data_IF_186576873498
#
_entry.id   IF_186576873498
#
_cell.length_a   1.000
_cell.length_b   1.000
_cell.length_c   1.000
_cell.angle_alpha   90.00
_cell.angle_beta   90.00
_cell.angle_gamma   90.00
#
_symmetry.space_group_name_H-M   'P 1'
#
loop_
_entity.id
_entity.type
_entity.pdbx_description
1 polymer ?
#
# COMPACT_ATOMS: atom_id res chain seq x y z
N UNK A 1 -6.73 20.00 1.50
CA UNK A 1 -8.40 19.07 1.79
C UNK A 1 -8.76 19.31 3.27
N UNK A 2 -10.17 19.75 3.90
CA UNK A 2 -10.41 20.25 5.16
C UNK A 2 -10.32 18.70 5.72
N UNK A 3 -9.94 18.60 6.95
CA UNK A 3 -9.87 17.27 7.99
C UNK A 3 -11.73 17.24 8.14
N UNK A 4 -12.15 16.15 7.80
CA UNK A 4 -13.32 15.56 8.61
C UNK A 4 -14.30 15.38 7.46
N UNK A 5 -14.34 15.65 5.84
CA UNK A 5 -15.11 15.71 5.06
C UNK A 5 -14.74 14.16 4.53
N UNK A 6 -16.03 13.18 4.04
CA UNK A 6 -15.74 11.64 4.32
C UNK A 6 -15.21 11.57 2.47
N UNK A 7 -14.00 11.30 1.95
CA UNK A 7 -13.96 10.95 0.24
C UNK A 7 -14.87 10.44 -0.25
N UNK A 8 -15.30 10.86 -1.30
CA UNK A 8 -15.65 10.39 -2.30
C UNK A 8 -15.65 9.05 -2.76
N UNK A 9 -16.65 7.95 -3.05
CA UNK A 9 -16.36 6.75 -2.86
C UNK A 9 -15.36 6.18 -3.98
N UNK A 10 -15.44 7.07 -5.27
CA UNK A 10 -14.31 6.55 -6.00
C UNK A 10 -12.69 7.25 -5.58
N UNK A 11 -12.54 7.64 -4.25
CA UNK A 11 -11.44 8.58 -3.74
C UNK A 11 -10.83 7.94 -2.42
N UNK A 12 -11.69 6.67 -2.06
CA UNK A 12 -11.64 5.54 -0.87
C UNK A 12 -10.51 5.56 -0.60
N UNK A 13 -9.92 5.70 0.11
CA UNK A 13 -8.31 5.41 0.36
C UNK A 13 -7.18 5.81 -0.33
N UNK A 14 -7.33 6.75 -1.40
CA UNK A 14 -6.69 7.69 -2.18
C UNK A 14 -6.72 9.05 -1.83
N UNK A 15 -5.52 9.95 -1.20
CA UNK A 15 -5.25 11.16 -1.31
C UNK A 15 -4.63 12.18 -2.18
N UNK A 16 -5.18 13.10 -2.41
CA UNK A 16 -4.40 13.85 -3.89
C UNK A 16 -3.60 15.16 -3.05
N UNK A 17 -2.61 14.89 -3.69
CA UNK A 17 -1.19 15.45 -3.09
C UNK A 17 -0.94 16.86 -4.18
N UNK A 18 -0.11 17.26 -3.54
CA UNK A 18 0.54 18.49 -4.66
C UNK A 18 1.34 17.99 -5.70
N UNK A 19 1.80 16.62 -6.00
CA UNK A 19 2.78 15.72 -6.61
C UNK A 19 2.13 14.84 -7.17
N UNK A 20 0.85 14.44 -6.87
CA UNK A 20 0.07 13.34 -7.64
C UNK A 20 -0.99 12.48 -6.31
N UNK A 21 -0.95 11.75 -6.60
CA UNK A 21 -1.67 10.89 -5.45
C UNK A 21 -0.86 9.80 -4.53
N UNK A 22 -2.01 9.63 -3.12
CA UNK A 22 -1.29 8.66 -2.55
C UNK A 22 -2.14 7.53 -1.76
N UNK A 23 -2.04 6.24 -1.71
CA UNK A 23 -2.97 5.15 -1.53
C UNK A 23 -2.50 4.92 -0.30
N UNK A 24 -3.88 5.11 1.13
CA UNK A 24 -3.31 4.54 2.20
C UNK A 24 -4.45 4.12 2.69
N UNK A 25 -4.20 2.75 3.13
CA UNK A 25 -5.39 1.49 3.63
C UNK A 25 -5.15 0.86 4.53
N UNK A 26 -5.23 1.11 5.56
CA UNK A 26 -5.37 0.43 7.61
C UNK A 26 -6.17 -1.14 7.11
N UNK A 27 -5.24 -2.22 7.78
CA UNK A 27 -6.00 -3.57 7.16
C UNK A 27 -5.13 -4.26 8.52
N UNK A 28 -5.82 -5.20 8.94
CA UNK A 28 -5.18 -5.67 10.47
C UNK A 28 -4.48 -4.55 11.33
N UNK A 29 -4.28 -3.58 11.44
CA UNK A 29 -3.50 -3.29 11.97
C UNK A 29 -2.16 -2.38 11.13
N UNK A 30 -2.18 -2.96 9.94
CA UNK A 30 -1.03 -2.54 9.34
C UNK A 30 -1.40 -1.97 8.20
N UNK A 31 -0.99 -0.54 7.59
CA UNK A 31 -1.01 0.66 6.47
C UNK A 31 -0.11 0.08 5.10
N UNK A 32 -1.05 0.23 4.59
CA UNK A 32 -0.13 0.04 2.64
C UNK A 32 -0.12 0.99 2.42
N UNK A 33 0.71 1.65 2.18
CA UNK A 33 0.97 3.31 1.66
C UNK A 33 1.64 3.01 0.75
N UNK A 34 1.20 3.59 -0.99
CA UNK A 34 1.79 3.54 -1.85
C UNK A 34 1.58 4.74 -2.61
N UNK A 35 2.71 5.61 -2.97
CA UNK A 35 2.64 6.72 -3.76
C UNK A 35 2.81 6.89 -5.06
N UNK A 36 1.75 7.66 -6.02
CA UNK A 36 2.04 7.53 -7.52
C UNK A 36 2.01 9.14 -7.93
N UNK A 37 3.20 9.64 -8.25
CA UNK A 37 3.72 10.89 -8.34
C UNK A 37 3.06 11.38 -9.90
N UNK A 38 3.09 12.09 -10.60
CA UNK A 38 2.88 12.87 -11.97
C UNK A 38 3.82 12.67 -12.52
N UNK A 39 5.31 13.17 -11.98
CA UNK A 39 6.27 13.14 -12.79
C UNK A 39 6.57 11.90 -12.78
N UNK A 40 6.41 10.71 -12.64
CA UNK A 40 6.40 8.87 -12.32
C UNK A 40 5.65 8.75 -14.09
N UNK A 41 4.20 9.02 -13.70
CA UNK A 41 3.49 8.32 -14.61
C UNK A 41 2.74 9.30 -15.40
N UNK A 42 3.61 10.41 -16.03
CA UNK A 42 3.82 11.25 -17.12
C UNK A 42 2.50 12.45 -16.79
N UNK A 43 1.57 11.68 -16.55
CA UNK A 43 0.03 12.89 -16.35
C UNK A 43 -0.59 12.71 -15.18
N UNK A 44 -1.22 13.42 -14.97
CA UNK A 44 -2.18 13.15 -13.36
C UNK A 44 -3.15 12.08 -13.38
N UNK A 45 -3.97 12.00 -15.08
CA UNK A 45 -4.93 10.99 -15.27
C UNK A 45 -4.22 9.78 -15.02
N UNK A 46 -3.03 8.97 -15.69
CA UNK A 46 -2.55 7.96 -15.40
C UNK A 46 -1.70 7.71 -13.82
N UNK A 47 -1.21 8.60 -13.46
CA UNK A 47 -1.42 8.37 -11.87
C UNK A 47 -2.36 8.12 -10.99
N UNK A 48 -3.35 8.70 -11.59
CA UNK A 48 -4.62 8.67 -10.26
C UNK A 48 -5.38 6.74 -10.85
N UNK A 49 -5.44 6.58 -12.20
CA UNK A 49 -5.80 5.40 -12.96
C UNK A 49 -5.10 4.19 -11.94
N UNK A 50 -3.20 4.58 -12.00
CA UNK A 50 -2.61 3.74 -11.20
C UNK A 50 -2.93 3.16 -9.49
N UNK A 51 -3.22 4.54 -9.01
CA UNK A 51 -3.19 4.79 -7.84
C UNK A 51 -4.90 4.30 -7.41
N UNK A 52 -5.94 4.21 -8.28
CA UNK A 52 -7.05 3.19 -8.19
C UNK A 52 -6.95 1.68 -8.44
N UNK A 53 -6.20 1.09 -9.37
CA UNK A 53 -6.17 -0.37 -9.75
C UNK A 53 -5.00 -0.98 -8.49
N UNK A 54 -4.27 0.18 -8.38
CA UNK A 54 -3.57 -0.32 -6.34
C UNK A 54 -4.23 -0.11 -5.22
N UNK A 55 -5.25 0.19 -5.44
CA UNK A 55 -6.14 0.81 -4.33
C UNK A 55 -7.27 -0.95 -4.58
N UNK A 56 -7.89 -1.00 -5.87
CA UNK A 56 -8.46 -1.85 -5.96
C UNK A 56 -8.16 -3.21 -5.86
N UNK A 57 -6.68 -3.36 -6.29
CA UNK A 57 -6.38 -4.79 -5.72
C UNK A 57 -5.98 -5.01 -4.37
N UNK A 58 -5.39 -3.92 -3.69
CA UNK A 58 -5.35 -4.35 -1.96
C UNK A 58 -6.77 -4.48 -1.46
N UNK A 59 -7.98 -3.80 -1.75
CA UNK A 59 -9.34 -4.18 -1.11
C UNK A 59 -9.41 -5.39 -1.66
N UNK A 60 -9.31 -6.26 -2.95
CA UNK A 60 -9.10 -7.22 -3.03
C UNK A 60 -8.67 -8.54 -2.40
N UNK A 61 -7.63 -8.19 -2.36
CA UNK A 61 -6.63 -9.53 -2.25
C UNK A 61 -6.68 -9.51 -0.43
N UNK A 62 -6.59 -7.75 0.34
CA UNK A 62 -6.80 -7.87 1.51
C UNK A 62 -7.79 -7.45 2.04
N UNK A 63 -9.01 -8.33 2.60
CA UNK A 63 -10.25 -7.77 3.13
C UNK A 63 -9.91 -7.74 4.69
N UNK A 64 -10.75 -6.54 4.88
CA UNK A 64 -11.21 -6.39 6.54
C UNK A 64 -11.11 -7.64 7.18
N UNK A 65 -11.03 -7.39 8.58
CA UNK A 65 -11.11 -8.66 9.15
C UNK A 65 -12.17 -9.05 9.53
N UNK A 66 -12.71 -10.59 9.54
CA UNK A 66 -13.68 -10.96 9.58
C UNK A 66 -14.21 -10.60 10.79
N UNK A 67 -16.17 -10.32 10.96
CA UNK A 67 -16.87 -9.65 12.19
C UNK A 67 -16.69 -11.48 13.57
N UNK A 68 -16.22 -12.35 13.06
CA UNK A 68 -16.36 -13.30 13.87
C UNK A 68 -14.94 -13.44 14.86
N UNK A 69 -13.71 -13.06 14.12
CA UNK A 69 -12.48 -12.37 14.69
C UNK A 69 -12.16 -11.38 15.74
N UNK A 70 -13.19 -10.74 15.51
CA UNK A 70 -13.31 -9.42 16.05
C UNK A 70 -14.02 -9.95 17.46
N UNK A 71 -15.41 -10.56 17.17
CA UNK A 71 -15.68 -11.00 18.43
C UNK A 71 -15.62 -12.13 19.00
N UNK A 72 -14.32 -13.22 18.43
CA UNK A 72 -13.50 -14.22 19.41
C UNK A 72 -12.67 -13.27 20.44
N UNK A 73 -12.02 -12.20 20.22
CA UNK A 73 -11.16 -11.26 20.41
C UNK A 73 -11.49 -11.24 22.03
N UNK A 74 -10.68 -11.54 23.24
CA UNK A 74 -10.84 -10.90 24.30
C UNK A 74 -9.92 -9.98 24.83
N UNK A 75 -10.79 -9.46 25.41
CA UNK A 75 -10.02 -7.80 25.92
C UNK A 75 -9.79 -8.12 27.38
N UNK A 76 -9.23 -6.85 27.87
CA UNK A 76 -8.50 -6.85 29.24
C UNK A 76 -9.60 -7.31 29.90
N UNK A 77 -10.61 -6.40 30.11
CA UNK A 77 -11.85 -6.17 30.88
C UNK A 77 -12.51 -7.47 31.04
N UNK A 78 -12.25 -8.49 30.60
CA UNK A 78 -12.82 -9.75 30.28
C UNK A 78 -12.41 -10.58 31.63
N UNK A 79 -13.75 -11.16 32.30
CA UNK A 79 -13.18 -12.26 33.73
C UNK A 79 -13.35 -13.52 33.49
N UNK A 80 -13.93 -13.55 32.46
CA UNK A 80 -15.02 -15.32 32.42
C UNK A 80 -14.03 -16.04 31.43
N UNK A 81 -13.42 -15.19 30.32
CA UNK A 81 -11.98 -16.03 29.66
C UNK A 81 -12.85 -16.39 28.07
N UNK A 82 -14.35 -16.10 28.11
CA UNK A 82 -14.92 -16.25 26.80
C UNK A 82 -15.40 -15.00 26.77
N UNK A 83 -15.17 -13.70 25.33
CA UNK A 83 -16.38 -12.91 24.91
C UNK A 83 -17.66 -13.63 24.46
N UNK A 84 -18.49 -12.31 25.30
CA UNK A 84 -20.09 -12.57 25.38
C UNK A 84 -20.51 -13.36 26.49
N UNK A 85 -19.97 -14.11 26.61
CA UNK A 85 -20.39 -15.05 28.22
C UNK A 85 -20.06 -13.92 29.30
N UNK A 86 -21.28 -13.93 29.86
CA UNK A 86 -21.54 -13.29 30.94
C UNK A 86 -22.09 -13.82 32.01
N UNK A 87 -21.65 -14.28 33.28
CA UNK A 87 -22.69 -14.20 34.61
C UNK A 87 -23.75 -13.26 34.65
N UNK A 88 -24.53 -13.46 35.21
CA UNK A 88 -25.83 -12.56 35.88
C UNK A 88 -26.04 -13.64 37.03
N UNK A 89 -25.76 -12.33 37.84
CA UNK A 89 -25.89 -12.11 39.58
C UNK A 89 -27.06 -12.18 40.72
N UNK A 90 -27.58 -12.66 41.38
CA UNK A 90 -29.12 -12.42 42.22
C UNK A 90 -28.29 -11.43 43.03
N UNK A 91 -29.23 -10.59 43.63
CA UNK A 91 -29.03 -10.09 44.96
C UNK A 91 -27.97 -10.06 45.95
N UNK A 92 -27.82 -11.60 46.38
CA UNK A 92 -27.07 -11.68 46.98
C UNK A 92 -25.47 -11.73 46.77
N UNK A 93 -25.15 -11.57 45.38
CA UNK A 93 -23.86 -12.06 45.32
C UNK A 93 -23.40 -13.37 43.97
N UNK A 94 -24.56 -14.26 44.73
CA UNK A 94 -24.21 -15.63 43.94
C UNK A 94 -24.72 -15.59 42.67
N UNK A 95 -24.02 -16.39 41.58
CA UNK A 95 -24.66 -16.42 40.35
C UNK A 95 -25.47 -17.21 39.92
N UNK A 96 -26.55 -16.52 39.74
CA UNK A 96 -28.15 -16.93 39.03
C UNK A 96 -27.96 -17.72 37.83
N UNK A 97 -27.13 -17.57 36.66
CA UNK A 97 -26.89 -17.78 35.65
C UNK A 97 -25.85 -17.46 34.72
N UNK A 98 -25.97 -18.07 33.83
CA UNK A 98 -24.73 -17.99 32.49
C UNK A 98 -26.25 -17.22 31.04
N UNK A 99 -25.13 -16.15 30.50
CA UNK A 99 -25.70 -15.56 29.32
C UNK A 99 -25.10 -15.62 28.46
N UNK A 100 -25.13 -16.14 27.63
CA UNK A 100 -24.33 -15.79 25.92
C UNK A 100 -25.15 -14.76 24.94
N UNK A 101 -24.17 -13.50 24.40
CA UNK A 101 -24.60 -12.84 23.43
C UNK A 101 -24.08 -12.43 22.34
N UNK A 102 -24.41 -12.63 21.62
CA UNK A 102 -23.84 -12.37 20.08
C UNK A 102 -24.44 -11.01 19.05
N UNK A 103 -23.39 -10.37 18.47
CA UNK A 103 -24.33 -9.60 17.76
C UNK A 103 -24.21 -10.25 16.34
N UNK A 104 -24.90 -10.47 15.49
CA UNK A 104 -24.73 -11.37 14.11
C UNK A 104 -24.65 -10.45 12.97
N UNK A 105 -25.56 -9.36 12.96
CA UNK A 105 -26.28 -8.63 12.16
C UNK A 105 -26.59 -6.90 12.46
N UNK A 106 -26.75 -5.92 11.72
CA UNK A 106 -27.19 -4.72 11.93
C UNK A 106 -28.57 -5.07 13.09
N UNK A 107 -28.84 -4.61 14.03
CA UNK A 107 -29.88 -4.77 14.72
C UNK A 107 -30.00 -6.36 15.08
N UNK A 108 -29.61 -7.42 14.59
CA UNK A 108 -29.72 -8.47 14.84
C UNK A 108 -28.85 -9.49 16.18
N UNK A 109 -29.51 -9.77 17.21
CA UNK A 109 -29.03 -9.94 18.46
C UNK A 109 -28.99 -11.29 18.88
N UNK A 110 -28.40 -12.49 19.46
CA UNK A 110 -28.76 -13.95 19.43
C UNK A 110 -28.33 -13.73 21.00
N UNK A 111 -29.26 -13.97 21.75
CA UNK A 111 -29.32 -14.27 23.13
C UNK A 111 -29.32 -15.73 23.26
N UNK A 112 -28.84 -16.57 24.61
CA UNK A 112 -28.88 -17.62 25.11
C UNK A 112 -28.99 -17.65 26.82
N UNK A 113 -30.05 -18.11 27.37
CA UNK A 113 -29.58 -17.85 29.02
C UNK A 113 -29.48 -19.35 29.96
N UNK A 114 -28.76 -19.74 30.46
CA UNK A 114 -28.74 -21.04 31.60
C UNK A 114 -28.74 -21.05 32.87
N UNK A 115 -29.98 -21.15 33.98
CA UNK A 115 -30.22 -20.86 35.17
C UNK A 115 -29.34 -21.82 35.89
N UNK A 116 -28.56 -21.35 36.43
CA UNK A 116 -27.46 -22.39 37.77
C UNK A 116 -28.08 -23.07 38.92
N UNK A 117 -29.79 -22.90 39.09
CA UNK A 117 -30.86 -23.99 39.46
C UNK A 117 -31.47 -24.95 38.78
N UNK A 118 -31.68 -24.58 37.09
CA UNK A 118 -31.57 -25.84 36.43
C UNK A 118 -30.32 -26.70 35.62
N UNK A 119 -29.18 -25.85 35.61
CA UNK A 119 -27.52 -26.56 34.57
C UNK A 119 -27.02 -27.09 35.94
N UNK A 120 -26.93 -26.38 37.11
CA UNK A 120 -25.81 -26.57 37.70
C UNK A 120 -24.69 -25.88 37.26
N UNK A 121 -23.65 -26.37 37.60
CA UNK A 121 -21.89 -26.05 37.32
C UNK A 121 -22.14 -26.05 35.66
N UNK A 122 -22.70 -27.00 35.13
CA UNK A 122 -22.93 -27.24 33.39
C UNK A 122 -23.53 -25.89 32.56
N UNK A 123 -24.23 -24.85 33.31
CA UNK A 123 -24.71 -23.50 32.68
C UNK A 123 -23.86 -23.08 32.48
N UNK A 124 -22.40 -22.73 32.89
CA UNK A 124 -21.15 -22.18 31.77
C UNK A 124 -21.05 -22.72 30.58
N UNK A 125 -20.77 -24.21 31.13
CA UNK A 125 -20.04 -24.38 29.62
C UNK A 125 -21.51 -24.70 28.44
N UNK A 126 -22.78 -24.78 28.55
CA UNK A 126 -24.12 -24.56 28.34
C UNK A 126 -23.32 -23.31 27.09
N UNK A 127 -23.65 -22.05 27.90
CA UNK A 127 -22.96 -20.80 27.35
C UNK A 127 -22.39 -20.70 26.78
N UNK A 128 -21.36 -21.29 27.18
CA UNK A 128 -19.83 -21.24 26.32
C UNK A 128 -20.80 -21.98 24.79
N UNK A 129 -20.97 -23.38 24.57
CA UNK A 129 -21.25 -23.74 23.54
C UNK A 129 -22.20 -23.15 22.56
N UNK A 130 -23.32 -22.35 23.16
CA UNK A 130 -24.23 -21.22 22.66
C UNK A 130 -23.42 -20.37 21.98
N UNK A 131 -22.45 -19.83 22.91
CA UNK A 131 -21.99 -18.72 22.40
C UNK A 131 -20.71 -19.30 21.06
N UNK A 132 -20.33 -20.36 20.74
CA UNK A 132 -19.68 -20.94 19.75
C UNK A 132 -20.77 -21.35 18.58
N UNK A 133 -21.73 -21.50 18.85
CA UNK A 133 -22.53 -21.73 18.02
C UNK A 133 -23.88 -20.48 16.98
N UNK A 134 -23.62 -19.68 18.20
CA UNK A 134 -23.93 -17.89 17.60
C UNK A 134 -22.87 -17.71 16.74
N UNK A 135 -21.42 -18.12 17.19
CA UNK A 135 -20.54 -17.25 16.22
C UNK A 135 -20.70 -18.19 15.06
N UNK A 136 -20.69 -19.27 14.99
CA UNK A 136 -20.88 -20.02 13.70
C UNK A 136 -21.65 -19.33 12.89
N UNK A 137 -23.23 -18.63 13.34
CA UNK A 137 -23.91 -18.03 12.44
C UNK A 137 -23.43 -16.85 11.62
N UNK A 138 -22.14 -16.33 12.63
CA UNK A 138 -21.65 -14.81 12.02
C UNK A 138 -20.99 -14.83 11.04
N UNK A 139 -21.67 -14.26 9.63
CA UNK A 139 -20.81 -14.27 8.72
C UNK A 139 -20.88 -12.35 8.37
N UNK A 140 -19.43 -12.30 7.27
CA UNK A 140 -18.90 -10.84 6.76
C UNK A 140 -18.18 -10.57 7.31
N UNK A 141 -17.82 -8.98 6.75
CA UNK A 141 -16.67 -8.34 7.27
C UNK A 141 -16.99 -7.41 8.42
N UNK A 142 -15.93 -6.81 8.79
CA UNK A 142 -16.04 -6.02 9.96
C UNK A 142 -16.10 -4.57 9.65
N UNK A 143 -17.40 -3.56 9.50
CA UNK A 143 -17.47 -2.69 8.85
C UNK A 143 -16.95 -2.24 7.63
N UNK A 144 -17.06 -2.81 6.62
CA UNK A 144 -16.26 -2.21 5.31
C UNK A 144 -17.04 -1.22 5.13
N UNK A 145 -16.03 0.04 4.25
CA UNK A 145 -16.84 1.09 4.09
C UNK A 145 -17.48 0.90 2.92
N UNK A 146 -18.64 2.18 2.47
CA UNK A 146 -19.81 1.78 1.49
C UNK A 146 -19.08 1.58 0.37
N UNK A 147 -18.14 2.78 -0.19
CA UNK A 147 -17.70 2.89 -1.37
C UNK A 147 -16.86 0.80 -1.84
N UNK A 148 -16.16 0.46 -0.46
CA UNK A 148 -16.03 -1.43 -0.27
C UNK A 148 -16.24 -1.99 -0.89
N UNK A 149 -17.52 -1.87 -0.56
CA UNK A 149 -18.76 -3.06 -1.14
C UNK A 149 -18.40 -3.11 -2.86
N UNK A 150 -18.92 -2.01 -3.60
CA UNK A 150 -19.16 -1.88 -4.67
C UNK A 150 -17.21 -2.10 -5.40
N UNK A 151 -16.37 -1.98 -4.60
CA UNK A 151 -15.06 -2.22 -4.97
C UNK A 151 -14.97 -4.19 -5.30
N UNK A 152 -15.81 -4.41 -4.29
CA UNK A 152 -15.45 -5.93 -4.15
C UNK A 152 -16.67 -6.89 -5.44
N UNK A 153 -17.41 -6.18 -5.71
CA UNK A 153 -18.91 -6.44 -6.45
C UNK A 153 -18.49 -6.23 -7.54
N UNK A 154 -17.25 -5.41 -8.29
CA UNK A 154 -16.39 -5.60 -9.35
C UNK A 154 -15.88 -7.11 -9.83
N UNK A 155 -16.07 -7.73 -10.42
CA UNK A 155 -16.18 -9.08 -11.03
C UNK A 155 -14.20 -9.18 -11.65
N UNK A 156 -13.07 -7.89 -11.61
CA UNK A 156 -12.48 -7.92 -11.94
C UNK A 156 -11.52 -6.65 -11.82
N UNK A 157 -10.29 -6.83 -10.58
CA UNK A 157 -9.50 -5.85 -10.30
C UNK A 157 -9.09 -4.59 -12.09
N UNK A 158 -9.38 -3.16 -12.42
CA UNK A 158 -8.68 -3.04 -12.90
C UNK A 158 -7.52 -3.15 -13.31
N UNK A 159 -6.75 -4.23 -14.59
CA UNK A 159 -5.61 -4.59 -14.80
C UNK A 159 -4.50 -3.14 -14.59
N UNK A 160 -3.37 -3.51 -13.89
CA UNK A 160 -2.69 -2.19 -13.46
C UNK A 160 -2.33 -2.18 -14.99
N UNK A 161 -2.65 -1.65 -16.06
CA UNK A 161 -2.10 -1.48 -17.07
C UNK A 161 -0.56 -1.04 -17.34
N UNK A 162 0.44 -1.73 -17.74
CA UNK A 162 1.82 -1.34 -17.54
C UNK A 162 2.45 -0.11 -18.42
N UNK A 163 1.78 0.96 -17.51
CA UNK A 163 2.62 2.20 -17.71
C UNK A 163 3.69 2.62 -17.60
N UNK A 164 4.53 2.44 -18.40
CA UNK A 164 6.28 2.03 -17.96
C UNK A 164 6.26 3.63 -16.88
N UNK A 165 6.64 2.75 -15.83
CA UNK A 165 6.98 4.04 -14.50
C UNK A 165 8.53 4.49 -15.43
N UNK A 166 8.42 6.20 -15.31
CA UNK A 166 9.42 6.80 -15.81
C UNK A 166 10.37 7.04 -14.68
N UNK A 167 11.93 6.46 -14.70
CA UNK A 167 12.33 6.33 -13.65
C UNK A 167 13.43 7.58 -13.55
N UNK A 168 13.76 7.89 -12.49
CA UNK A 168 14.67 8.79 -11.77
C UNK A 168 15.31 9.70 -12.70
N UNK A 169 15.63 8.94 -14.25
CA UNK A 169 16.79 9.20 -15.09
C UNK A 169 16.12 9.91 -15.84
N UNK A 170 14.41 9.59 -16.08
CA UNK A 170 13.72 10.14 -17.36
C UNK A 170 12.91 11.44 -16.70
N UNK A 171 12.88 11.73 -15.78
CA UNK A 171 12.05 12.76 -14.94
C UNK A 171 12.83 13.92 -15.19
N UNK A 172 12.01 14.94 -15.53
CA UNK A 172 12.23 16.34 -15.69
C UNK A 172 12.39 17.27 -14.60
N UNK A 173 13.46 17.32 -13.74
CA UNK A 173 13.59 17.65 -12.53
C UNK A 173 12.62 19.32 -12.41
N UNK A 174 12.13 19.88 -11.74
CA UNK A 174 11.54 21.51 -11.37
C UNK A 174 12.64 22.73 -11.71
N UNK A 175 13.48 22.44 -11.78
CA UNK A 175 14.64 23.29 -12.02
C UNK A 175 15.38 22.87 -13.09
N UNK A 176 14.90 22.19 -13.69
CA UNK A 176 15.42 21.82 -15.26
C UNK A 176 15.17 22.73 -16.15
N UNK A 177 15.72 23.46 -16.86
CA UNK A 177 15.77 25.01 -17.67
C UNK A 177 16.15 23.91 -19.30
N UNK A 178 16.57 23.07 -19.30
CA UNK A 178 16.95 22.20 -20.29
C UNK A 178 15.81 21.84 -21.45
N UNK A 179 14.78 21.31 -20.34
CA UNK A 179 13.70 20.54 -20.68
C UNK A 179 13.84 18.92 -20.62
N UNK A 180 15.48 18.64 -20.91
CA UNK A 180 15.95 17.28 -21.01
C UNK A 180 16.85 17.06 -19.39
N UNK A 181 16.64 15.58 -18.64
CA UNK A 181 16.09 15.16 -17.90
C UNK A 181 17.82 14.69 -17.75
N UNK A 182 18.91 15.00 -16.54
CA UNK A 182 20.50 14.93 -16.84
C UNK A 182 20.89 16.18 -18.05
N UNK A 183 20.31 17.26 -18.38
CA UNK A 183 20.90 18.37 -18.94
C UNK A 183 20.78 19.56 -18.34
N UNK A 184 21.51 20.45 -17.82
CA UNK A 184 21.42 21.47 -17.07
C UNK A 184 22.57 22.39 -17.78
N UNK A 185 22.13 23.66 -17.66
CA UNK A 185 22.63 24.81 -17.70
C UNK A 185 23.93 25.48 -16.23
N UNK A 186 24.62 25.69 -15.85
CA UNK A 186 25.87 25.97 -14.96
C UNK A 186 25.99 27.90 -15.71
N UNK A 187 25.00 28.61 -15.00
CA UNK A 187 25.66 30.75 -15.13
C UNK A 187 27.48 30.90 -14.89
N UNK A 188 28.05 31.07 -15.37
CA UNK A 188 29.04 31.74 -15.27
C UNK A 188 29.13 32.37 -14.13
N UNK A 189 30.36 32.92 -14.05
CA UNK A 189 30.51 34.10 -13.36
C UNK A 189 31.45 35.38 -13.77
N UNK A 190 31.38 36.49 -13.74
CA UNK A 190 32.18 36.86 -14.44
C UNK A 190 32.29 37.12 -15.94
N UNK A 191 32.97 37.18 -16.44
CA UNK A 191 33.25 36.87 -17.55
C UNK A 191 33.02 35.82 -18.53
N UNK A 192 32.59 34.65 -17.91
CA UNK A 192 32.10 33.13 -18.56
C UNK A 192 30.39 33.27 -18.68
N UNK A 193 30.08 32.77 -19.88
CA UNK A 193 28.42 33.15 -20.00
C UNK A 193 28.00 32.28 -19.33
N UNK A 194 29.25 31.12 -18.96
CA UNK A 194 28.72 29.52 -18.44
C UNK A 194 28.61 28.17 -19.38
N UNK A 195 28.19 27.99 -19.08
CA UNK A 195 28.25 26.11 -20.00
C UNK A 195 26.80 25.27 -19.87
N UNK A 196 26.31 24.50 -21.19
CA UNK A 196 25.75 23.30 -20.74
C UNK A 196 26.16 22.37 -20.12
N UNK A 197 25.75 21.20 -19.55
CA UNK A 197 26.31 20.17 -18.85
C UNK A 197 25.72 18.02 -19.41
N UNK A 198 25.96 17.83 -19.58
CA UNK A 198 25.30 16.78 -19.21
C UNK A 198 25.65 15.22 -18.81
N UNK A 199 24.71 15.13 -17.38
CA UNK A 199 25.30 13.89 -16.58
C UNK A 199 24.91 12.80 -16.63
N UNK A 200 25.10 11.83 -15.99
CA UNK A 200 24.72 10.62 -15.75
C UNK A 200 25.15 9.50 -14.85
N UNK A 201 24.21 9.65 -14.29
CA UNK A 201 24.50 8.77 -12.62
C UNK A 201 25.08 6.90 -12.94
N UNK A 202 26.03 6.70 -12.57
CA UNK A 202 26.22 4.96 -12.76
C UNK A 202 25.25 4.58 -10.96
N UNK A 203 25.01 3.38 -11.26
CA UNK A 203 24.51 2.88 -9.98
C UNK A 203 25.48 2.54 -8.86
N UNK A 204 26.90 2.03 -9.29
CA UNK A 204 28.01 1.55 -8.56
C UNK A 204 29.21 2.58 -8.48
N UNK A 205 29.29 3.61 -9.31
CA UNK A 205 30.44 3.88 -10.38
C UNK A 205 30.39 5.27 -10.46
N UNK A 206 31.19 5.83 -10.51
CA UNK A 206 31.42 7.82 -10.42
C UNK A 206 30.46 8.31 -11.93
N UNK A 207 29.99 9.26 -11.34
CA UNK A 207 28.77 9.95 -12.53
C UNK A 207 30.00 10.41 -13.81
N UNK A 208 28.64 9.94 -14.89
CA UNK A 208 29.74 10.29 -16.31
C UNK A 208 29.01 11.75 -16.74
N UNK A 209 29.98 13.08 -16.53
CA UNK A 209 29.72 14.34 -17.15
C UNK A 209 30.65 14.83 -17.67
N UNK A 210 30.04 15.57 -18.79
CA UNK A 210 30.71 16.36 -19.50
C UNK A 210 29.82 17.72 -20.28
N UNK A 211 30.73 18.65 -20.19
CA UNK A 211 30.50 20.04 -20.32
C UNK A 211 30.36 20.83 -21.51
N UNK A 212 29.86 21.85 -21.90
CA UNK A 212 30.36 22.71 -23.21
C UNK A 212 29.87 23.88 -23.18
N UNK A 213 30.93 24.96 -23.32
CA UNK A 213 31.04 26.21 -22.64
C UNK A 213 30.38 27.14 -24.05
N UNK A 214 29.47 28.11 -23.66
CA UNK A 214 28.83 29.05 -24.11
C UNK A 214 29.40 29.75 -24.98
N UNK A 215 30.99 30.08 -24.59
CA UNK A 215 31.58 30.72 -24.91
C UNK A 215 32.51 30.84 -26.39
N UNK A 216 32.55 29.01 -26.26
CA UNK A 216 32.99 28.42 -27.59
C UNK A 216 32.23 28.00 -28.30
N UNK A 217 31.29 27.51 -28.37
CA UNK A 217 30.00 26.79 -28.77
C UNK A 217 28.85 27.99 -29.17
N UNK A 218 28.33 29.20 -28.07
CA UNK A 218 27.37 29.38 -28.47
C UNK A 218 26.14 29.16 -27.88
N UNK A 219 25.25 29.54 -27.37
CA UNK A 219 24.05 28.96 -25.96
C UNK A 219 23.73 27.69 -26.59
N UNK A 220 22.75 28.02 -28.32
CA UNK A 220 22.04 26.80 -29.01
C UNK A 220 22.81 25.12 -28.84
N UNK A 221 23.74 25.56 -29.46
CA UNK A 221 24.96 24.94 -30.12
C UNK A 221 25.56 23.96 -28.64
N UNK A 222 25.79 24.64 -27.34
CA UNK A 222 26.21 24.30 -26.35
C UNK A 222 25.20 23.29 -25.65
N UNK A 223 23.82 23.61 -25.91
CA UNK A 223 22.45 23.19 -25.55
C UNK A 223 22.39 21.76 -25.89
N UNK A 224 23.21 21.43 -27.54
CA UNK A 224 22.20 20.77 -28.41
C UNK A 224 23.89 19.35 -28.31
N UNK A 225 25.07 19.66 -28.35
CA UNK A 225 25.63 18.92 -27.95
C UNK A 225 25.88 18.27 -26.28
N UNK A 226 25.49 18.98 -25.27
CA UNK A 226 24.74 18.58 -24.54
C UNK A 226 23.68 17.44 -24.58
N UNK A 227 22.89 17.56 -25.43
CA UNK A 227 21.69 16.75 -25.20
C UNK A 227 22.37 15.76 -26.35
N UNK A 228 22.88 15.72 -27.52
CA UNK A 228 23.63 14.72 -27.55
C UNK A 228 24.05 13.30 -27.05
N UNK A 229 25.30 14.37 -26.36
CA UNK A 229 26.20 13.83 -25.08
C UNK A 229 25.42 12.92 -24.29
N UNK A 230 24.14 13.14 -24.04
CA UNK A 230 23.22 12.89 -22.68
C UNK A 230 22.52 11.56 -23.61
N UNK A 231 22.24 12.01 -24.67
CA UNK A 231 21.60 10.35 -25.38
C UNK A 231 22.69 9.23 -25.48
N UNK A 232 24.12 9.71 -25.85
CA UNK A 232 25.15 8.63 -25.92
C UNK A 232 25.34 8.32 -24.35
N UNK A 233 25.52 8.59 -23.95
CA UNK A 233 26.03 8.46 -22.00
C UNK A 233 24.57 7.42 -21.59
N UNK A 234 23.58 7.56 -21.97
CA UNK A 234 22.34 6.61 -21.93
C UNK A 234 22.18 5.19 -22.67
N UNK A 235 22.63 5.65 -24.07
CA UNK A 235 22.81 4.20 -24.60
C UNK A 235 23.88 3.39 -24.17
N UNK A 236 25.23 4.41 -23.54
CA UNK A 236 26.39 3.32 -23.09
C UNK A 236 25.96 2.69 -21.72
N UNK A 237 24.73 3.65 -21.32
CA UNK A 237 24.67 2.83 -19.62
C UNK A 237 23.59 1.72 -19.92
N UNK A 238 22.72 2.11 -20.91
CA UNK A 238 21.67 0.43 -21.04
C UNK A 238 22.56 -0.83 -21.77
N UNK A 239 24.15 -0.68 -22.60
CA UNK A 239 24.43 -1.66 -23.32
C UNK A 239 26.01 -2.14 -22.22
N UNK A 240 25.69 -1.46 -20.99
CA UNK A 240 26.63 -2.65 -20.25
C UNK A 240 25.06 -3.63 -19.00
N UNK A 241 25.27 -4.65 -19.36
CA UNK A 241 24.86 -5.80 -18.73
C UNK A 241 24.88 -5.51 -17.04
N UNK A 242 23.64 -5.54 -16.47
CA UNK A 242 23.46 -5.66 -15.11
C UNK A 242 24.32 -6.79 -14.23
N UNK A 243 25.42 -7.05 -14.21
CA UNK A 243 26.47 -8.20 -13.66
C UNK A 243 25.81 -7.91 -12.06
N UNK A 244 24.68 -8.83 -11.32
CA UNK A 244 24.48 -8.59 -10.17
C UNK A 244 23.39 -9.98 -10.54
N UNK A 245 23.03 -11.13 -11.51
CA UNK A 245 22.18 -12.39 -11.15
C UNK A 245 23.30 -13.37 -10.41
N UNK A 246 23.19 -13.25 -8.97
CA UNK A 246 23.72 -14.27 -8.39
C UNK A 246 23.48 -16.18 -8.81
N UNK A 247 24.49 -16.39 -8.99
CA UNK A 247 25.02 -17.32 -9.74
C UNK A 247 24.67 -18.34 -8.41
N UNK A 248 22.68 -19.05 -8.72
CA UNK A 248 22.96 -20.07 -8.32
C UNK A 248 23.46 -21.47 -8.53
N UNK A 249 24.62 -21.79 -8.12
CA UNK A 249 25.21 -23.03 -8.94
C UNK A 249 24.24 -23.85 -7.97
N UNK A 250 23.31 -24.32 -8.95
CA UNK A 250 23.13 -25.95 -8.59
C UNK A 250 24.55 -26.89 -9.48
N UNK A 251 25.14 -27.21 -8.63
CA UNK A 251 26.00 -28.53 -8.82
C UNK A 251 25.14 -29.65 -7.83
N UNK A 252 25.04 -30.50 -9.62
CA UNK A 252 24.72 -31.19 -9.43
C UNK A 252 25.40 -32.81 -8.53
N UNK A 253 24.66 -33.65 -7.56
CA UNK A 253 24.97 -35.10 -7.87
C UNK A 253 26.88 -35.28 -7.75
N UNK A 254 27.12 -35.76 -7.05
CA UNK A 254 28.02 -36.82 -7.67
C UNK A 254 28.61 -37.62 -6.25
N UNK A 255 27.68 -38.43 -5.21
CA UNK A 255 28.57 -39.26 -4.76
C UNK A 255 28.01 -40.83 -5.39
N UNK A 256 29.03 -41.56 -5.72
CA UNK A 256 29.29 -43.09 -5.78
C UNK A 256 30.74 -43.59 -5.79
N UNK A 257 30.92 -44.39 -4.93
CA UNK A 257 31.98 -45.09 -4.78
C UNK A 257 33.25 -45.06 -3.54
N UNK A 258 32.78 -44.77 -2.77
CA UNK A 258 33.77 -46.45 -2.99
C UNK A 258 33.06 -47.10 -1.34
#
# INVERSE_FOLDING_TARGET
>A
MPQGVPNEADMYGIYPKPWGFEVSLSRAGVRHLHQFGIAQWGDKEEALRQARARRDAIVQSIPPAKRRVRAEKVRVNNKTGTPGVTPIFRADGSVQGWRAKTYIGPGEILRAYFSTNEHGDAAQTLAIYARASQLDRMAGLTRPHPAEARLRERTEPPRMLEARKLTKTEIVGRNNTSGVPGVQFKAGHGEHPGYWMAITGARNARSISKAFSIKTHGSDLAKALAVAERVRQLAAKSAIPSGNEEFRVSSSQLDARQ
#
